data_IF_203515940064
#
_entry.id   IF_203515940064
#
_cell.length_a   1.000
_cell.length_b   1.000
_cell.length_c   1.000
_cell.angle_alpha   90.00
_cell.angle_beta   90.00
_cell.angle_gamma   90.00
#
_symmetry.space_group_name_H-M   'P 1'
#
loop_
_entity.id
_entity.type
_entity.pdbx_description
1 polymer ?
#
# COMPACT_ATOMS: atom_id res chain seq x y z
N UNK A 1 -3.96 -4.79 14.38
CA UNK A 1 -3.07 -4.44 13.77
C UNK A 1 -1.94 -4.75 13.50
N UNK A 2 -1.49 -6.01 12.67
CA UNK A 2 0.27 -6.34 13.02
C UNK A 2 1.43 -5.64 12.73
N UNK A 3 2.12 -5.17 13.67
CA UNK A 3 3.34 -4.60 13.44
C UNK A 3 4.28 -4.86 12.36
N UNK A 4 4.75 -4.23 11.90
CA UNK A 4 6.11 -4.88 10.79
C UNK A 4 6.94 -5.89 11.12
N UNK A 5 7.03 -6.03 12.68
CA UNK A 5 8.28 -6.80 12.55
C UNK A 5 7.42 -8.12 12.84
N UNK A 6 6.24 -8.36 13.05
CA UNK A 6 5.69 -9.46 12.92
C UNK A 6 5.15 -9.73 11.50
N UNK A 7 5.26 -8.96 10.42
CA UNK A 7 5.20 -8.87 8.97
C UNK A 7 6.56 -9.98 8.41
N UNK A 8 7.45 -8.78 8.90
CA UNK A 8 9.16 -9.35 8.49
C UNK A 8 9.14 -10.72 9.05
N UNK A 9 8.61 -11.46 10.15
CA UNK A 9 9.00 -12.45 11.14
C UNK A 9 8.39 -13.37 10.44
N UNK A 10 7.08 -12.95 10.11
CA UNK A 10 6.17 -14.36 8.59
C UNK A 10 7.03 -14.41 7.43
N UNK A 11 7.62 -13.20 7.03
CA UNK A 11 8.34 -13.26 5.99
C UNK A 11 9.60 -14.16 5.86
N UNK A 12 10.49 -14.30 7.06
CA UNK A 12 11.53 -14.99 7.08
C UNK A 12 10.82 -16.97 7.18
N UNK A 13 10.16 -16.79 7.88
CA UNK A 13 9.68 -18.23 8.02
C UNK A 13 9.03 -18.38 6.54
N UNK A 14 8.37 -17.74 5.63
CA UNK A 14 8.23 -18.35 3.91
C UNK A 14 8.80 -18.33 3.88
N UNK A 15 10.05 -17.23 3.55
CA UNK A 15 11.14 -17.20 2.35
C UNK A 15 12.64 -17.55 2.91
N UNK A 16 12.47 -17.62 4.28
CA UNK A 16 14.25 -17.56 4.31
C UNK A 16 15.02 -16.41 4.55
N UNK A 17 15.70 -16.99 5.21
CA UNK A 17 16.68 -15.38 5.81
C UNK A 17 16.25 -14.59 7.16
N UNK A 18 16.23 -13.73 7.02
CA UNK A 18 16.19 -13.22 8.84
C UNK A 18 15.08 -12.14 8.62
N UNK A 19 14.50 -11.40 9.85
CA UNK A 19 13.76 -10.92 9.54
C UNK A 19 13.75 -9.17 9.07
N UNK A 20 14.94 -9.16 9.71
CA UNK A 20 15.65 -7.06 8.77
C UNK A 20 16.00 -7.79 7.44
N UNK A 21 16.04 -8.60 6.58
CA UNK A 21 15.49 -8.72 5.35
C UNK A 21 14.68 -7.75 4.71
N UNK A 22 13.44 -8.44 5.25
CA UNK A 22 12.45 -7.60 4.78
C UNK A 22 11.65 -6.20 5.98
N UNK A 23 12.57 -6.28 6.69
CA UNK A 23 11.60 -5.38 7.54
C UNK A 23 11.70 -3.76 7.00
N UNK A 24 12.04 -3.68 5.65
CA UNK A 24 12.52 -1.93 5.33
C UNK A 24 11.12 -2.42 4.77
N UNK A 25 10.70 -3.22 3.99
CA UNK A 25 9.68 -3.35 2.88
C UNK A 25 8.58 -3.23 3.76
N UNK A 26 8.25 -3.51 5.10
CA UNK A 26 6.71 -3.74 6.14
C UNK A 26 6.82 -2.74 6.56
N UNK A 27 7.55 -2.04 6.93
CA UNK A 27 7.67 -0.71 7.54
C UNK A 27 7.46 0.66 6.43
N UNK A 28 7.68 0.30 4.96
CA UNK A 28 7.35 0.83 3.94
C UNK A 28 5.76 1.13 3.55
N UNK A 29 5.10 0.05 3.73
CA UNK A 29 3.66 -0.07 3.98
C UNK A 29 3.19 0.82 4.76
N UNK A 30 3.31 0.36 5.94
CA UNK A 30 2.80 1.38 7.77
C UNK A 30 3.25 2.70 8.13
N UNK A 31 4.54 3.10 7.12
CA UNK A 31 4.77 4.69 7.32
C UNK A 31 3.96 5.40 6.89
N UNK A 32 2.55 5.17 6.17
CA UNK A 32 1.39 6.09 6.07
C UNK A 32 0.81 6.24 7.29
N UNK A 33 1.29 5.58 8.67
CA UNK A 33 0.59 6.03 9.81
C UNK A 33 0.86 7.36 10.75
N UNK A 34 1.63 7.88 9.79
CA UNK A 34 1.87 8.89 9.91
C UNK A 34 1.20 10.21 9.81
N UNK A 35 0.76 9.95 8.76
CA UNK A 35 -0.18 10.71 8.02
C UNK A 35 -1.80 10.48 8.80
N UNK A 36 -2.19 8.95 8.82
CA UNK A 36 -3.51 9.12 9.38
C UNK A 36 -2.78 8.02 10.24
N UNK A 37 -3.41 7.64 11.58
CA UNK A 37 -3.31 6.62 12.72
C UNK A 37 -3.52 5.15 12.55
N UNK A 38 -5.25 5.67 12.34
CA UNK A 38 -5.77 4.61 12.02
C UNK A 38 -5.90 3.68 10.86
N UNK A 39 -6.61 2.89 11.09
CA UNK A 39 -6.57 1.53 10.01
C UNK A 39 -6.91 2.52 8.55
N UNK A 40 -7.47 3.57 8.82
CA UNK A 40 -7.46 4.24 7.29
C UNK A 40 -6.31 4.62 6.55
N UNK A 41 -5.45 4.83 7.09
CA UNK A 41 -3.79 4.38 6.40
C UNK A 41 -3.88 3.78 5.43
N UNK A 42 -4.39 2.72 5.68
CA UNK A 42 -3.89 1.43 4.77
C UNK A 42 -4.63 1.69 3.30
N UNK A 43 -5.32 2.93 3.33
CA UNK A 43 -6.01 3.21 1.87
C UNK A 43 -4.43 4.01 0.86
N UNK A 44 -3.57 4.48 1.39
CA UNK A 44 -2.38 4.65 0.39
C UNK A 44 -1.33 4.05 0.15
N UNK A 45 -1.70 2.60 0.20
CA UNK A 45 -0.29 1.82 0.12
C UNK A 45 -0.72 0.16 0.07
N UNK A 46 -1.75 -0.15 1.21
CA UNK A 46 -2.49 -1.07 0.88
C UNK A 46 -3.40 -1.91 -0.07
N UNK A 47 -2.69 -1.82 -1.29
CA UNK A 47 -3.32 -2.47 -2.33
C UNK A 47 -2.50 -2.59 -3.71
N UNK A 48 -3.02 -2.67 -4.56
CA UNK A 48 -2.49 -3.60 -5.71
C UNK A 48 -0.91 -2.38 -6.38
N UNK A 49 -1.72 -1.14 -6.37
CA UNK A 49 -0.56 -0.43 -6.80
C UNK A 49 -0.15 -0.16 -5.62
N UNK A 50 -0.25 -0.01 -4.56
CA UNK A 50 0.84 0.04 -3.55
C UNK A 50 2.06 -0.93 -3.54
N UNK A 51 1.88 -2.37 -4.32
CA UNK A 51 2.70 -3.51 -4.27
C UNK A 51 3.38 -3.33 -5.17
N UNK A 52 2.76 -2.47 -6.48
CA UNK A 52 3.77 -2.14 -7.73
C UNK A 52 4.84 -0.97 -6.79
N UNK A 53 4.12 -0.12 -6.22
CA UNK A 53 5.47 0.87 -6.33
C UNK A 53 6.32 0.49 -4.99
N UNK A 54 5.67 -0.61 -4.20
CA UNK A 54 7.09 -0.90 -3.44
C UNK A 54 8.06 -1.84 -4.12
N UNK A 55 7.64 -2.46 -5.20
CA UNK A 55 8.44 -2.82 -6.32
C UNK A 55 9.67 -2.20 -6.91
N UNK A 56 8.92 -0.83 -7.82
CA UNK A 56 9.58 0.23 -7.73
C UNK A 56 10.71 1.17 -7.28
N UNK A 57 10.37 0.87 -5.83
CA UNK A 57 11.34 1.58 -4.94
C UNK A 57 12.20 0.49 -4.04
N UNK A 58 11.99 -0.49 -4.36
CA UNK A 58 13.29 -2.02 -3.28
C UNK A 58 13.71 -2.67 -4.25
N UNK A 59 13.22 -2.25 -6.02
CA UNK A 59 13.94 -3.22 -7.14
C UNK A 59 12.79 -4.46 -6.79
N UNK A 60 12.65 -5.00 -7.88
CA UNK A 60 11.98 -6.40 -8.36
C UNK A 60 12.51 -7.53 -7.79
N UNK A 61 13.26 -7.77 -6.86
CA UNK A 61 13.96 -8.65 -6.39
C UNK A 61 14.90 -7.77 -4.95
N UNK A 62 14.92 -8.59 -3.91
CA UNK A 62 16.13 -8.18 -2.82
C UNK A 62 16.36 -9.69 -2.66
N UNK A 63 18.02 -9.83 -2.31
CA UNK A 63 18.39 -10.57 -1.44
C UNK A 63 18.37 -10.95 -0.47
N UNK A 64 18.12 -12.04 0.19
CA UNK A 64 18.22 -12.24 1.89
C UNK A 64 19.35 -12.77 2.38
N UNK A 65 19.28 -13.29 3.63
CA UNK A 65 20.37 -13.34 4.71
C UNK A 65 20.92 -14.66 3.64
N UNK A 66 20.65 -15.49 3.35
CA UNK A 66 20.88 -16.69 2.42
C UNK A 66 20.65 -16.90 1.29
N UNK A 67 21.05 -15.91 0.80
CA UNK A 67 21.76 -15.36 -0.26
C UNK A 67 20.25 -15.70 -1.85
N UNK A 68 19.35 -15.78 -0.94
CA UNK A 68 17.92 -15.94 -2.25
C UNK A 68 17.42 -15.27 -2.74
N UNK A 69 16.93 -14.43 -4.33
CA UNK A 69 16.40 -13.28 -4.67
C UNK A 69 15.01 -14.06 -3.97
N UNK A 70 14.08 -12.95 -3.33
CA UNK A 70 13.25 -12.94 -2.87
C UNK A 70 12.08 -11.45 -3.98
N UNK A 71 11.14 -12.12 -4.60
CA UNK A 71 10.22 -10.85 -5.02
C UNK A 71 9.72 -10.03 -4.21
N UNK A 72 9.97 -8.49 -4.31
CA UNK A 72 9.38 -7.76 -3.49
C UNK A 72 8.09 -7.79 -3.38
N UNK A 73 7.08 -8.13 -4.66
CA UNK A 73 5.47 -8.23 -5.08
C UNK A 73 5.22 -8.69 -3.61
N UNK A 74 5.92 -10.51 -3.47
CA UNK A 74 5.73 -11.05 -3.18
C UNK A 74 5.51 -10.87 -1.82
N UNK A 75 6.50 -10.11 -0.87
CA UNK A 75 6.72 -9.61 0.14
C UNK A 75 5.23 -8.58 0.28
N UNK A 76 5.10 -7.65 -0.59
CA UNK A 76 4.13 -6.88 -0.15
C UNK A 76 2.83 -7.53 -0.45
N UNK A 77 2.80 -8.30 -1.35
CA UNK A 77 1.33 -9.15 -0.99
C UNK A 77 0.89 -9.99 0.30
N UNK A 78 2.30 -10.68 0.21
CA UNK A 78 2.11 -11.12 2.47
C UNK A 78 1.55 -10.14 2.97
N UNK A 79 2.31 -9.02 3.27
CA UNK A 79 1.69 -7.62 3.74
C UNK A 79 0.11 -7.63 4.24
N UNK A 80 0.07 -6.89 2.65
CA UNK A 80 -1.56 -6.73 2.65
C UNK A 80 -2.22 -7.74 2.63
N UNK A 81 -1.99 -8.85 2.54
CA UNK A 81 -3.26 -10.10 3.14
C UNK A 81 -3.27 -10.33 3.90
N UNK A 82 -1.86 -10.53 4.73
CA UNK A 82 -1.87 -10.31 6.05
C UNK A 82 -2.48 -9.55 7.32
N UNK A 83 -2.67 -8.11 6.67
CA UNK A 83 -3.71 -6.81 7.17
C UNK A 83 -4.94 -7.37 6.92
N UNK A 84 -5.55 -7.44 5.62
CA UNK A 84 -6.55 -7.23 5.09
C UNK A 84 -7.67 -8.16 5.23
N UNK A 85 -6.70 -9.87 4.92
CA UNK A 85 -7.34 -11.17 4.08
C UNK A 85 -7.53 -11.13 2.96
N UNK A 86 -6.97 -9.92 2.24
CA UNK A 86 -7.45 -9.96 0.56
C UNK A 86 -6.72 -8.53 -0.18
N UNK A 87 -6.34 -8.54 -1.66
CA UNK A 87 -5.50 -7.62 -2.21
C UNK A 87 -6.52 -6.49 -2.90
N UNK A 88 -6.92 -5.69 -1.82
CA UNK A 88 -7.77 -4.23 -3.11
C UNK A 88 -7.05 -3.96 -3.90
N UNK A 89 -7.99 -3.26 -5.05
CA UNK A 89 -7.28 -1.83 -5.86
C UNK A 89 -6.91 -1.08 -5.45
N UNK A 90 -6.43 -0.05 -5.82
CA UNK A 90 -6.65 1.03 -5.70
C UNK A 90 -8.21 1.93 -6.01
N UNK A 91 -8.61 1.22 -7.59
CA UNK A 91 -10.07 1.73 -7.57
C UNK A 91 -10.89 1.54 -6.33
N UNK A 92 -11.03 0.20 -5.85
CA UNK A 92 -11.80 -0.54 -4.36
C UNK A 92 -11.49 0.73 -3.43
N UNK A 93 -10.40 1.40 -3.03
CA UNK A 93 -10.07 2.28 -2.29
C UNK A 93 -10.91 3.55 -2.76
N UNK A 94 -10.71 3.46 -3.76
CA UNK A 94 -10.93 5.13 -4.70
C UNK A 94 -12.56 5.31 -4.77
N UNK A 95 -13.47 4.62 -4.74
CA UNK A 95 -14.60 4.38 -4.91
C UNK A 95 -15.34 4.26 -3.57
N UNK A 96 -15.03 4.32 -2.57
CA UNK A 96 -15.22 4.59 -1.63
C UNK A 96 -15.65 6.39 -1.31
N UNK A 97 -14.50 6.91 -1.88
CA UNK A 97 -14.39 8.47 -1.99
C UNK A 97 -15.72 9.12 -2.08
N UNK A 98 -15.82 9.62 -0.99
CA UNK A 98 -17.33 11.34 -1.23
C UNK A 98 -17.00 12.27 -2.24
N UNK A 99 -17.20 12.68 -3.18
CA UNK A 99 -16.79 13.65 -3.98
C UNK A 99 -16.49 14.83 -3.16
N UNK A 100 -15.96 15.46 -3.09
CA UNK A 100 -16.32 16.70 -2.36
C UNK A 100 -15.74 18.00 -3.74
N UNK A 101 -16.30 19.68 -3.82
CA UNK A 101 -16.30 20.30 -4.94
C UNK A 101 -14.37 20.53 -5.02
N UNK A 102 -13.58 20.54 -3.77
CA UNK A 102 -12.64 21.28 -4.18
C UNK A 102 -11.56 20.02 -4.91
N UNK A 103 -11.77 19.01 -5.29
CA UNK A 103 -11.31 17.63 -5.53
C UNK A 103 -11.42 18.05 -7.20
N UNK A 104 -12.55 18.90 -7.66
CA UNK A 104 -12.31 18.66 -9.47
C UNK A 104 -11.84 20.02 -9.33
N UNK A 105 -11.02 20.69 -9.00
CA UNK A 105 -9.86 21.95 -9.16
C UNK A 105 -10.75 22.89 -9.23
N UNK A 106 -9.64 24.15 -9.52
CA UNK A 106 -9.88 25.37 -9.76
C UNK A 106 -11.02 25.67 -11.11
N UNK A 107 -10.49 24.66 -12.01
CA UNK A 107 -10.97 25.13 -13.76
C UNK A 107 -12.36 24.99 -13.45
N UNK A 108 -12.38 23.77 -13.36
CA UNK A 108 -13.85 23.32 -12.68
C UNK A 108 -15.05 24.21 -11.83
N UNK A 109 -14.41 25.13 -10.97
CA UNK A 109 -15.21 26.00 -10.82
C UNK A 109 -15.74 27.29 -11.16
N UNK A 110 -14.57 27.06 -12.08
CA UNK A 110 -14.65 28.51 -13.31
C UNK A 110 -16.23 28.30 -14.50
N UNK A 111 -16.06 26.74 -14.36
CA UNK A 111 -16.72 26.42 -15.69
C UNK A 111 -18.23 26.76 -15.30
N UNK A 112 -18.45 26.13 -14.03
CA UNK A 112 -20.12 26.07 -13.72
C UNK A 112 -20.08 25.52 -12.49
N UNK A 113 -21.07 26.72 -11.91
CA UNK A 113 -21.64 25.89 -10.47
C UNK A 113 -22.69 25.05 -10.80
N UNK A 114 -23.55 25.20 -12.05
CA UNK A 114 -24.87 24.54 -12.19
C UNK A 114 -24.99 22.91 -12.10
N UNK A 115 -23.43 22.60 -12.88
CA UNK A 115 -23.40 20.86 -13.44
C UNK A 115 -22.29 20.37 -12.40
N UNK A 116 -22.53 19.08 -11.69
CA UNK A 116 -21.26 18.73 -11.90
C UNK A 116 -21.29 17.28 -12.20
N UNK A 117 -20.07 17.37 -12.45
CA UNK A 117 -19.61 16.09 -13.62
C UNK A 117 -19.85 14.80 -12.63
N UNK A 118 -21.07 14.37 -13.35
CA UNK A 118 -22.05 12.48 -12.73
C UNK A 118 -20.64 11.97 -13.00
N UNK A 119 -20.95 11.04 -12.41
CA UNK A 119 -20.07 10.13 -12.14
C UNK A 119 -18.58 9.97 -11.29
N UNK A 120 -18.33 11.07 -11.20
CA UNK A 120 -17.52 11.01 -9.94
C UNK A 120 -17.35 10.89 -8.47
#
# INVERSE_FOLDING_TARGET
>A
MAHPLKHAESSARRFGGKADDYLGIHNWFDESKSFFADFRHRALRHHAEGIFLAERIFGVTIVNSDGKRIPVRYVGEQHVKEDLGRIPTAQDRLSQISPQRWMYGQRFEGITSKTQPSGL
#
